data_IF_429370054846
#
_entry.id   IF_429370054846
#
_cell.length_a   1.000
_cell.length_b   1.000
_cell.length_c   1.000
_cell.angle_alpha   90.00
_cell.angle_beta   90.00
_cell.angle_gamma   90.00
#
_symmetry.space_group_name_H-M   'P 1'
#
loop_
_entity.id
_entity.type
_entity.pdbx_description
1 polymer ?
#
# COMPACT_ATOMS: atom_id res chain seq x y z
N UNK A 1 11.23 2.03 52.13
CA UNK A 1 9.92 2.34 50.93
C UNK A 1 10.50 3.31 49.78
N UNK A 2 12.14 4.10 50.06
CA UNK A 2 12.63 4.54 48.82
C UNK A 2 13.33 3.49 48.01
N UNK A 3 13.90 2.50 48.10
CA UNK A 3 14.00 1.62 47.41
C UNK A 3 13.32 0.80 46.71
N UNK A 4 11.54 0.74 47.12
CA UNK A 4 10.45 0.29 46.39
C UNK A 4 10.26 0.83 45.03
N UNK A 5 10.35 2.46 45.27
CA UNK A 5 10.01 2.97 44.37
C UNK A 5 10.72 3.57 43.20
N UNK A 6 12.36 3.18 43.52
CA UNK A 6 13.17 3.31 42.68
C UNK A 6 12.95 1.71 42.10
N UNK A 7 13.00 0.33 42.54
CA UNK A 7 12.79 -0.40 41.52
C UNK A 7 11.16 -0.71 40.84
N UNK A 8 10.27 -0.02 41.56
CA UNK A 8 8.85 0.21 40.38
C UNK A 8 9.38 0.94 38.97
N UNK A 9 10.50 2.15 39.22
CA UNK A 9 10.22 2.81 38.31
C UNK A 9 11.54 2.05 37.43
N UNK A 10 12.12 1.39 37.87
CA UNK A 10 13.15 0.55 36.72
C UNK A 10 12.20 -0.36 36.23
N UNK A 11 11.35 -0.69 36.18
CA UNK A 11 10.46 -1.97 35.83
C UNK A 11 9.35 -1.54 34.66
N UNK A 12 9.21 -0.17 34.55
CA UNK A 12 8.37 0.36 33.39
C UNK A 12 9.39 1.31 32.59
N UNK A 13 10.57 1.17 32.41
CA UNK A 13 11.44 1.88 31.54
C UNK A 13 11.61 0.69 30.30
N UNK A 14 11.63 -0.63 30.37
CA UNK A 14 11.65 -2.35 30.23
C UNK A 14 10.49 -2.01 28.81
N UNK A 15 9.44 -1.39 28.93
CA UNK A 15 8.32 -2.00 27.79
C UNK A 15 8.10 -1.19 26.20
N UNK A 16 9.05 -1.26 25.81
CA UNK A 16 9.36 -0.68 24.29
C UNK A 16 10.08 -1.41 23.37
N UNK A 17 10.00 -3.15 23.97
CA UNK A 17 11.03 -3.86 23.12
C UNK A 17 10.43 -5.12 22.38
N UNK A 18 8.84 -5.14 22.64
CA UNK A 18 8.33 -6.25 22.46
C UNK A 18 7.37 -6.03 21.17
N UNK A 19 6.85 -4.86 20.96
CA UNK A 19 6.31 -4.67 19.60
C UNK A 19 7.30 -3.98 18.32
N UNK A 20 8.02 -5.53 18.18
CA UNK A 20 8.98 -5.49 17.00
C UNK A 20 7.72 -5.71 15.70
N UNK A 21 7.60 -4.52 14.85
CA UNK A 21 6.57 -4.67 13.77
C UNK A 21 6.83 -6.67 13.10
N UNK A 22 6.15 -7.23 12.89
CA UNK A 22 6.27 -8.30 12.18
C UNK A 22 7.34 -7.84 10.82
N UNK A 23 8.38 -8.53 10.64
CA UNK A 23 9.55 -8.56 9.58
C UNK A 23 8.35 -9.02 8.37
N UNK A 24 7.67 -8.53 6.86
CA UNK A 24 6.72 -8.96 6.49
C UNK A 24 8.14 -9.47 5.97
N UNK A 25 7.72 -10.51 5.26
CA UNK A 25 8.67 -11.13 4.55
C UNK A 25 8.39 -10.85 3.34
N UNK A 26 9.39 -9.89 2.86
CA UNK A 26 9.14 -9.11 1.33
C UNK A 26 9.60 -10.02 0.10
N UNK A 27 8.39 -11.12 -0.12
CA UNK A 27 8.53 -11.99 -1.37
C UNK A 27 9.04 -11.33 -2.55
N UNK A 28 8.77 -9.68 -2.67
CA UNK A 28 9.12 -9.23 -4.33
C UNK A 28 10.74 -8.35 -4.37
N UNK A 29 11.60 -8.80 -3.17
CA UNK A 29 12.61 -8.39 -3.31
C UNK A 29 13.55 -8.96 -4.64
N UNK A 30 14.09 -8.57 -5.33
CA UNK A 30 14.97 -8.37 -6.49
C UNK A 30 13.90 -8.92 -7.64
N UNK A 31 12.89 -8.56 -7.50
CA UNK A 31 11.75 -9.13 -8.85
C UNK A 31 11.61 -7.36 -9.41
N UNK A 32 11.88 -8.11 -11.12
CA UNK A 32 11.55 -6.52 -11.84
C UNK A 32 10.19 -6.16 -11.84
N UNK A 33 9.81 -4.66 -12.00
CA UNK A 33 8.77 -3.87 -12.25
C UNK A 33 7.16 -4.99 -13.08
N UNK A 34 7.54 -5.14 -13.88
CA UNK A 34 6.59 -6.16 -14.41
C UNK A 34 6.20 -7.45 -14.16
N UNK A 35 7.13 -8.82 -13.21
CA UNK A 35 6.45 -9.46 -12.47
C UNK A 35 5.53 -8.98 -11.61
N UNK A 36 6.47 -7.72 -10.27
CA UNK A 36 5.92 -7.71 -9.33
C UNK A 36 3.97 -6.74 -9.73
N UNK A 37 4.18 -6.19 -11.01
CA UNK A 37 2.89 -5.86 -11.48
C UNK A 37 2.00 -7.25 -11.72
N UNK A 38 2.31 -8.33 -12.52
CA UNK A 38 1.47 -9.52 -12.98
C UNK A 38 1.17 -9.77 -11.61
N UNK A 39 1.73 -9.97 -10.47
CA UNK A 39 1.59 -10.79 -9.14
C UNK A 39 0.21 -9.63 -8.78
N UNK A 40 0.13 -8.44 -8.57
CA UNK A 40 -0.85 -7.42 -8.52
C UNK A 40 -2.10 -7.96 -9.26
N UNK A 41 -1.88 -8.13 -10.36
CA UNK A 41 -3.16 -8.28 -11.59
C UNK A 41 -3.26 -9.66 -10.96
N UNK A 42 -2.93 -10.57 -10.85
CA UNK A 42 -3.16 -11.88 -10.37
C UNK A 42 -4.31 -12.18 -9.55
N UNK A 43 -3.50 -11.34 -8.23
CA UNK A 43 -4.67 -11.28 -7.46
C UNK A 43 -5.76 -10.48 -7.33
N UNK A 44 -5.96 -9.48 -8.04
CA UNK A 44 -7.12 -8.57 -8.76
C UNK A 44 -8.15 -9.89 -9.72
N UNK A 45 -7.47 -10.31 -10.40
CA UNK A 45 -8.41 -11.86 -10.73
C UNK A 45 -9.05 -12.77 -9.91
N UNK A 46 -7.88 -13.32 -8.58
CA UNK A 46 -8.61 -14.29 -7.95
C UNK A 46 -9.41 -13.24 -6.62
N UNK A 47 -9.90 -11.76 -7.15
CA UNK A 47 -10.27 -11.01 -5.97
C UNK A 47 -9.98 -10.92 -5.01
N UNK A 48 -8.59 -11.10 -4.38
CA UNK A 48 -8.20 -10.51 -3.28
C UNK A 48 -7.35 -9.15 -3.58
N UNK A 49 -8.29 -8.48 -2.90
CA UNK A 49 -7.79 -6.71 -3.33
C UNK A 49 -6.86 -6.15 -2.07
N UNK A 50 -6.61 -7.19 -1.40
CA UNK A 50 -5.69 -6.79 -0.33
C UNK A 50 -4.29 -7.13 -0.48
N UNK A 51 -4.47 -8.31 -0.86
CA UNK A 51 -2.83 -8.32 -1.42
C UNK A 51 -2.27 -7.97 -2.67
N UNK A 52 -3.43 -7.77 -3.86
CA UNK A 52 -3.38 -6.62 -4.90
C UNK A 52 -2.49 -5.30 -4.33
N UNK A 53 -3.33 -4.71 -3.50
CA UNK A 53 -3.10 -3.08 -3.00
C UNK A 53 -1.55 -3.45 -2.86
N UNK A 54 -1.21 -4.45 -1.83
CA UNK A 54 -0.09 -5.04 -1.15
C UNK A 54 1.16 -4.94 -2.49
N UNK A 55 1.25 -5.94 -3.32
CA UNK A 55 1.93 -5.69 -4.86
C UNK A 55 2.04 -4.62 -5.19
N UNK A 56 0.95 -3.74 -5.42
CA UNK A 56 0.79 -2.06 -6.13
C UNK A 56 1.80 -1.14 -5.50
N UNK A 57 1.85 -1.23 -4.18
CA UNK A 57 2.44 -0.24 -3.02
C UNK A 57 3.77 -0.81 -3.07
N UNK A 58 4.40 -2.03 -3.48
CA UNK A 58 5.44 -2.37 -2.76
C UNK A 58 6.58 -2.06 -4.70
N UNK A 59 5.46 -2.02 -6.11
CA UNK A 59 5.96 -1.27 -7.36
C UNK A 59 6.23 -0.44 -7.45
N UNK A 60 5.11 0.27 -6.58
CA UNK A 60 5.56 2.10 -6.54
C UNK A 60 6.44 2.52 -5.80
N UNK A 61 6.92 1.93 -4.55
CA UNK A 61 8.34 2.46 -3.61
C UNK A 61 9.52 1.90 -4.17
N UNK A 62 9.56 0.53 -5.14
CA UNK A 62 10.81 0.03 -5.94
C UNK A 62 11.11 1.14 -6.85
N UNK A 63 10.20 1.59 -7.97
CA UNK A 63 10.06 1.73 -9.17
C UNK A 63 8.70 2.83 -9.59
N UNK A 64 8.98 3.94 -8.68
CA UNK A 64 8.43 4.74 -8.55
C UNK A 64 8.26 5.87 -10.07
N UNK A 65 8.96 5.64 -10.83
CA UNK A 65 9.01 6.09 -12.02
C UNK A 65 9.22 5.14 -13.44
N UNK A 66 9.02 4.10 -12.87
CA UNK A 66 8.56 2.75 -14.08
C UNK A 66 7.44 3.30 -15.00
N UNK A 67 7.41 2.45 -15.80
CA UNK A 67 6.19 2.84 -16.87
C UNK A 67 5.11 1.51 -16.31
N UNK A 68 5.20 1.05 -15.26
CA UNK A 68 4.27 -0.03 -14.68
C UNK A 68 3.52 1.24 -13.18
N UNK A 69 4.16 1.97 -12.62
CA UNK A 69 3.80 3.01 -11.87
C UNK A 69 2.26 3.21 -11.39
N UNK A 70 2.16 4.37 -12.88
CA UNK A 70 0.84 5.06 -13.56
C UNK A 70 -0.30 3.63 -13.06
N UNK A 71 -0.02 2.50 -13.91
CA UNK A 71 -0.74 1.70 -13.98
C UNK A 71 -1.24 1.07 -12.76
N UNK A 72 -0.40 0.61 -11.93
CA UNK A 72 -0.39 0.11 -10.59
C UNK A 72 -1.07 1.43 -9.56
N UNK A 73 -0.85 1.95 -9.94
CA UNK A 73 -1.99 3.70 -8.61
C UNK A 73 -3.44 3.56 -9.08
N UNK A 74 -3.51 3.60 -10.47
CA UNK A 74 -5.20 3.26 -10.64
C UNK A 74 -5.55 2.09 -10.73
N UNK A 75 -4.73 0.79 -10.54
CA UNK A 75 -5.34 -0.42 -10.73
C UNK A 75 -5.70 -0.32 -8.61
N UNK A 76 -4.89 0.21 -7.91
CA UNK A 76 -4.79 0.28 -6.50
C UNK A 76 -6.27 1.46 -6.68
N UNK A 77 -6.65 2.10 -6.89
CA UNK A 77 -7.73 2.61 -6.65
C UNK A 77 -8.89 1.80 -7.43
N UNK A 78 -8.66 1.26 -8.17
CA UNK A 78 -10.20 0.03 -8.51
C UNK A 78 -9.94 -0.81 -7.40
N UNK A 79 -9.07 -1.58 -7.31
CA UNK A 79 -9.21 -2.35 -5.78
C UNK A 79 -9.68 -1.92 -4.39
N UNK A 80 -9.67 -0.40 -3.93
CA UNK A 80 -10.09 0.13 -3.34
C UNK A 80 -11.80 0.17 -3.22
N UNK A 81 -12.36 0.63 -4.43
CA UNK A 81 -13.47 0.67 -5.22
C UNK A 81 -13.95 -0.71 -5.09
N UNK A 82 -13.71 -2.18 -5.48
CA UNK A 82 -14.25 -3.29 -5.17
C UNK A 82 -14.24 -4.05 -3.84
N UNK A 83 -13.45 -3.45 -3.47
CA UNK A 83 -13.24 -3.76 -1.43
C UNK A 83 -14.54 -2.63 -0.76
N UNK A 84 -15.10 -1.82 -1.57
CA UNK A 84 -16.19 -1.10 -0.94
C UNK A 84 -15.47 0.03 -0.05
N UNK A 85 -14.92 0.73 -0.32
CA UNK A 85 -13.96 1.58 0.39
C UNK A 85 -13.94 2.92 -0.34
N UNK A 86 -14.84 3.49 -0.26
CA UNK A 86 -14.84 4.82 -1.27
C UNK A 86 -14.11 5.85 -0.65
N UNK A 87 -13.63 5.92 0.70
CA UNK A 87 -12.65 7.02 0.85
C UNK A 87 -11.00 7.00 1.00
N UNK A 88 -10.72 5.71 0.56
CA UNK A 88 -9.42 5.24 0.13
C UNK A 88 -9.50 5.02 -1.88
N UNK A 89 -10.79 4.94 -2.14
CA UNK A 89 -10.39 4.58 -3.61
C UNK A 89 -10.52 6.24 -4.06
N UNK A 90 -11.05 7.30 -3.87
CA UNK A 90 -11.08 8.59 -3.86
C UNK A 90 -10.07 9.04 -3.65
N UNK A 91 -9.70 8.95 -2.52
CA UNK A 91 -7.69 9.34 -2.16
C UNK A 91 -6.67 8.82 -3.21
N UNK A 92 -6.85 7.28 -3.57
CA UNK A 92 -5.99 6.96 -4.63
C UNK A 92 -6.39 7.24 -5.71
N UNK A 93 -7.36 7.90 -6.67
CA UNK A 93 -7.61 8.28 -7.59
C UNK A 93 -7.27 9.75 -7.88
N UNK A 94 -7.13 10.48 -6.83
CA UNK A 94 -6.93 11.80 -6.79
C UNK A 94 -5.40 11.87 -6.75
N UNK A 95 -4.33 11.19 -5.85
CA UNK A 95 -2.98 10.84 -6.35
C UNK A 95 -2.58 10.46 -7.58
N UNK A 96 -4.24 9.47 -8.02
CA UNK A 96 -3.06 9.35 -9.84
C UNK A 96 -3.35 10.73 -10.87
N UNK A 97 -4.40 11.45 -10.68
CA UNK A 97 -4.69 12.35 -11.35
C UNK A 97 -3.63 13.56 -10.99
N UNK A 98 -3.34 13.85 -9.65
CA UNK A 98 -2.11 14.63 -9.13
C UNK A 98 -1.31 14.45 -9.95
N UNK A 99 -0.40 13.13 -10.29
CA UNK A 99 0.64 12.61 -10.57
C UNK A 99 0.82 12.31 -11.63
N UNK A 100 -0.29 11.92 -12.66
CA UNK A 100 -0.27 12.03 -14.02
C UNK A 100 -1.76 12.52 -15.03
N UNK A 101 -1.18 13.77 -14.49
CA UNK A 101 -2.99 14.54 -15.34
C UNK A 101 -2.99 13.89 -16.75
N UNK A 102 -1.74 14.16 -17.69
CA UNK A 102 -1.88 13.53 -19.03
C UNK A 102 -1.86 12.20 -19.32
N UNK A 103 -1.97 11.18 -18.36
CA UNK A 103 -2.28 9.70 -19.00
C UNK A 103 -3.53 9.28 -19.66
N UNK A 104 -3.40 8.63 -20.41
CA UNK A 104 -4.48 8.06 -21.31
C UNK A 104 -5.95 7.56 -20.71
N UNK A 105 -5.49 7.21 -19.15
CA UNK A 105 -6.29 6.55 -18.44
C UNK A 105 -7.09 7.57 -17.61
N UNK A 106 -6.75 8.99 -17.39
CA UNK A 106 -6.85 9.75 -16.71
C UNK A 106 -8.85 9.81 -16.32
N UNK A 107 -9.46 9.63 -17.60
CA UNK A 107 -10.75 9.74 -17.19
C UNK A 107 -11.82 8.79 -16.86
N UNK A 108 -10.28 7.79 -16.54
CA UNK A 108 -10.98 6.45 -15.76
C UNK A 108 -10.54 7.03 -14.50
N UNK A 109 -9.48 7.61 -14.26
CA UNK A 109 -9.68 7.77 -12.07
C UNK A 109 -10.72 9.02 -11.65
N UNK A 110 -11.15 9.91 -12.47
CA UNK A 110 -12.40 10.51 -12.23
C UNK A 110 -13.82 9.91 -12.50
N UNK A 111 -13.71 8.74 -13.17
CA UNK A 111 -14.94 7.75 -12.72
C UNK A 111 -15.09 7.50 -12.13
N UNK A 112 -14.25 6.77 -11.30
CA UNK A 112 -13.93 6.22 -9.72
C UNK A 112 -14.35 7.22 -8.87
N UNK A 113 -14.19 8.17 -8.78
CA UNK A 113 -14.00 9.39 -7.92
C UNK A 113 -15.83 9.58 -7.94
N UNK A 114 -16.15 9.24 -8.62
CA UNK A 114 -18.13 9.78 -8.97
C UNK A 114 -18.60 8.89 -8.82
N UNK A 115 -18.08 7.47 -8.47
CA UNK A 115 -18.70 6.32 -7.93
C UNK A 115 -18.70 6.31 -6.32
#
# INVERSE_FOLDING_TARGET
MKYILILMFTLLMNGCAIFGAPTEFDDTKGMTAERIYELGSEKMRDKDYDKAIVYFGKLESRYPNGRFAAQAQLETAYAQFKKQDPVLCVAAADRFIKLHPNHPNVDYAYYLKGL
#
